data_IF_350461943258
#
_entry.id   IF_350461943258
#
_cell.length_a   1.000
_cell.length_b   1.000
_cell.length_c   1.000
_cell.angle_alpha   90.00
_cell.angle_beta   90.00
_cell.angle_gamma   90.00
#
_symmetry.space_group_name_H-M   'P 1'
#
loop_
_entity.id
_entity.type
_entity.pdbx_description
1 polymer ?
#
# COMPACT_ATOMS: atom_id res chain seq x y z
N UNK A 1 2.14 -22.25 19.13
CA UNK A 1 3.01 -21.64 19.49
C UNK A 1 2.12 -21.54 21.33
N UNK A 2 2.93 -21.80 22.17
CA UNK A 2 2.33 -22.07 23.70
C UNK A 2 2.10 -20.70 24.17
N UNK A 3 0.43 -20.52 24.57
CA UNK A 3 0.31 -18.98 25.05
C UNK A 3 1.32 -19.09 26.61
N UNK A 4 2.24 -18.06 27.12
CA UNK A 4 2.79 -17.65 27.98
C UNK A 4 1.87 -17.33 29.46
N UNK A 5 1.48 -18.95 29.89
CA UNK A 5 0.50 -18.37 31.79
C UNK A 5 1.51 -17.42 31.44
N UNK A 6 -0.24 -16.41 31.90
CA UNK A 6 0.07 -15.14 32.32
C UNK A 6 0.15 -15.26 33.65
N UNK A 7 1.25 -14.71 34.36
CA UNK A 7 1.89 -14.48 35.82
C UNK A 7 0.80 -13.19 36.25
N UNK A 8 0.56 -13.61 37.71
CA UNK A 8 -0.41 -12.82 38.10
C UNK A 8 0.01 -11.36 38.22
N UNK A 9 -0.50 -10.29 38.27
CA UNK A 9 -0.07 -8.90 38.80
C UNK A 9 0.44 -8.96 39.99
N UNK A 10 1.67 -8.24 40.38
CA UNK A 10 1.90 -7.74 42.00
C UNK A 10 0.51 -7.01 42.77
N UNK A 11 -0.19 -6.36 41.56
CA UNK A 11 -1.36 -5.66 42.53
C UNK A 11 -2.74 -6.92 42.69
N UNK A 12 -2.58 -7.64 41.86
CA UNK A 12 -3.77 -8.66 42.35
C UNK A 12 -3.19 -10.13 42.83
N UNK A 13 -2.25 -10.18 43.01
CA UNK A 13 -1.86 -11.15 44.25
C UNK A 13 -1.88 -10.05 46.02
N UNK A 14 -1.58 -8.83 45.87
CA UNK A 14 -1.77 -7.83 46.93
C UNK A 14 -2.89 -7.78 47.27
N UNK A 15 -4.38 -7.42 46.59
CA UNK A 15 -5.35 -7.49 46.44
C UNK A 15 -6.33 -9.56 47.20
N UNK A 16 -5.46 -10.54 46.56
CA UNK A 16 -5.89 -10.90 47.21
C UNK A 16 -5.62 -12.03 48.63
N UNK A 17 -4.47 -11.21 48.93
CA UNK A 17 -3.97 -11.48 50.44
C UNK A 17 -4.77 -10.75 51.21
N UNK A 18 -5.21 -10.06 51.46
CA UNK A 18 -5.76 -8.88 51.51
C UNK A 18 -7.39 -9.26 52.38
N UNK A 19 -7.63 -9.69 51.01
CA UNK A 19 -8.97 -10.63 50.88
C UNK A 19 -8.79 -11.90 52.02
N UNK A 20 -7.74 -12.65 51.85
CA UNK A 20 -7.77 -13.19 52.77
C UNK A 20 -7.67 -13.36 54.28
N UNK A 21 -6.38 -11.67 54.55
CA UNK A 21 -6.51 -11.70 55.32
C UNK A 21 -7.57 -10.93 56.27
N UNK A 22 -8.83 -10.50 55.57
CA UNK A 22 -9.51 -9.72 55.67
C UNK A 22 -10.91 -11.06 56.63
N UNK A 23 -10.47 -12.18 55.86
CA UNK A 23 -11.87 -13.67 56.27
C UNK A 23 -10.63 -14.13 57.47
N UNK A 24 -9.66 -13.62 57.19
CA UNK A 24 -8.99 -14.66 58.80
C UNK A 24 -9.45 -13.44 60.19
N UNK A 25 -9.40 -12.69 59.70
CA UNK A 25 -9.42 -11.51 61.01
C UNK A 25 -11.38 -11.43 61.19
N UNK A 26 -12.00 -11.38 60.42
CA UNK A 26 -13.73 -11.47 60.69
C UNK A 26 -13.92 -13.03 61.10
N UNK A 27 -13.40 -14.24 61.09
CA UNK A 27 -13.52 -15.90 61.81
C UNK A 27 -12.82 -15.46 63.49
N UNK A 28 -11.65 -14.86 63.43
CA UNK A 28 -11.49 -14.85 64.96
C UNK A 28 -11.73 -13.68 65.59
N UNK A 29 -12.61 -12.76 64.92
CA UNK A 29 -13.31 -11.51 65.37
C UNK A 29 -14.65 -12.66 66.07
N UNK A 30 -15.63 -13.44 65.19
CA UNK A 30 -16.72 -14.50 65.25
C UNK A 30 -16.38 -14.88 66.82
N UNK A 31 -15.18 -15.70 66.80
CA UNK A 31 -15.08 -16.35 67.82
C UNK A 31 -14.54 -15.59 69.10
N UNK A 32 -13.71 -14.59 68.87
CA UNK A 32 -13.65 -13.85 70.07
C UNK A 32 -15.07 -12.71 70.62
N UNK A 33 -15.62 -12.52 70.12
CA UNK A 33 -17.04 -11.84 70.71
C UNK A 33 -18.08 -12.83 70.82
N UNK A 34 -17.79 -14.06 71.04
CA UNK A 34 -18.71 -15.00 71.55
C UNK A 34 -20.05 -14.80 71.28
N UNK A 35 -20.14 -14.92 69.48
CA UNK A 35 -21.50 -14.15 69.18
C UNK A 35 -22.70 -15.67 68.90
N UNK A 36 -21.84 -16.53 69.31
CA UNK A 36 -23.19 -17.57 69.25
C UNK A 36 -23.86 -18.05 70.61
N UNK A 37 -23.51 -17.18 71.87
CA UNK A 37 -23.85 -17.16 72.88
C UNK A 37 -24.65 -16.02 73.45
N UNK A 38 -24.35 -14.54 72.50
CA UNK A 38 -24.53 -13.72 72.34
C UNK A 38 -26.09 -13.82 71.84
N UNK A 39 -26.25 -14.66 70.83
CA UNK A 39 -27.53 -14.76 70.32
C UNK A 39 -28.51 -15.35 70.99
N UNK A 40 -28.14 -16.55 71.83
CA UNK A 40 -29.28 -17.37 73.05
C UNK A 40 -29.55 -16.89 73.63
N UNK A 41 -29.26 -15.31 74.44
CA UNK A 41 -29.59 -14.59 74.92
C UNK A 41 -30.68 -13.99 75.08
N UNK A 42 -31.48 -13.58 75.45
CA UNK A 42 -32.68 -12.68 75.69
C UNK A 42 -32.72 -10.99 75.25
N UNK A 43 -33.48 -10.87 74.67
CA UNK A 43 -33.18 -9.47 73.92
C UNK A 43 -33.20 -8.78 74.67
N UNK A 44 -33.49 -8.69 76.06
CA UNK A 44 -33.11 -7.53 77.27
C UNK A 44 -31.96 -7.64 77.72
N UNK A 45 -30.98 -8.73 78.27
CA UNK A 45 -29.93 -8.47 78.82
C UNK A 45 -28.47 -8.93 77.60
N UNK A 46 -28.88 -8.39 76.29
CA UNK A 46 -27.74 -8.55 75.31
C UNK A 46 -26.88 -7.08 75.76
N UNK A 47 -25.74 -7.00 75.78
CA UNK A 47 -24.85 -6.10 76.16
C UNK A 47 -23.94 -5.16 75.53
N UNK A 48 -25.07 -5.00 74.33
CA UNK A 48 -24.97 -3.88 73.16
C UNK A 48 -23.32 -4.48 72.31
N UNK A 49 -22.76 -6.08 72.38
CA UNK A 49 -21.79 -6.30 71.95
C UNK A 49 -21.63 -7.01 70.20
N UNK A 50 -23.24 -6.93 69.76
CA UNK A 50 -23.54 -6.97 68.17
C UNK A 50 -23.06 -5.82 67.85
N UNK A 51 -22.61 -4.45 68.31
CA UNK A 51 -23.19 -3.06 67.88
C UNK A 51 -21.51 -3.14 67.51
N UNK A 52 -20.82 -3.61 68.80
CA UNK A 52 -19.15 -3.68 68.74
C UNK A 52 -18.72 -4.48 67.78
N UNK A 53 -19.26 -5.51 67.77
CA UNK A 53 -18.82 -6.35 66.34
C UNK A 53 -19.38 -5.75 65.39
N UNK A 54 -20.34 -5.12 64.96
CA UNK A 54 -20.91 -4.16 63.61
C UNK A 54 -19.89 -3.22 63.47
N UNK A 55 -19.48 -3.05 64.46
CA UNK A 55 -17.74 -1.56 64.49
C UNK A 55 -16.86 -2.41 63.96
N UNK A 56 -16.52 -3.48 64.39
CA UNK A 56 -15.23 -4.28 64.21
C UNK A 56 -15.42 -4.68 62.80
N UNK A 57 -16.54 -5.18 62.19
CA UNK A 57 -16.64 -5.72 60.93
C UNK A 57 -16.49 -4.59 59.83
N UNK A 58 -17.18 -3.39 60.65
CA UNK A 58 -17.29 -2.23 59.98
C UNK A 58 -15.57 -1.84 59.32
N UNK A 59 -15.25 -1.43 60.52
CA UNK A 59 -13.95 -0.55 60.95
C UNK A 59 -12.39 -1.35 60.19
N UNK A 60 -12.50 -2.99 60.93
CA UNK A 60 -10.87 -3.48 60.39
C UNK A 60 -11.19 -4.63 59.09
N UNK A 61 -12.38 -5.03 59.02
CA UNK A 61 -12.73 -5.87 58.03
C UNK A 61 -13.31 -5.14 56.78
N UNK A 62 -13.73 -4.72 56.69
CA UNK A 62 -14.52 -3.17 55.74
C UNK A 62 -13.11 -2.54 55.10
N UNK A 63 -12.47 -2.03 56.11
CA UNK A 63 -11.39 -1.17 55.58
C UNK A 63 -10.05 -2.36 54.90
N UNK A 64 -10.06 -3.47 55.25
CA UNK A 64 -8.71 -4.37 54.53
C UNK A 64 -9.54 -5.06 53.18
N UNK A 65 -11.04 -5.17 52.66
CA UNK A 65 -11.37 -5.81 51.98
C UNK A 65 -12.23 -4.42 50.92
N UNK A 66 -12.08 -3.01 50.86
CA UNK A 66 -11.93 -1.98 50.45
C UNK A 66 -10.77 -1.82 49.95
N UNK A 67 -9.58 -1.77 50.60
CA UNK A 67 -8.19 -2.09 50.17
C UNK A 67 -7.98 -2.85 49.23
N UNK A 68 -8.25 -4.30 49.17
CA UNK A 68 -8.49 -5.10 48.23
C UNK A 68 -8.62 -4.72 47.09
N UNK A 69 -10.33 -3.94 47.22
CA UNK A 69 -10.90 -3.82 46.19
C UNK A 69 -10.13 -2.79 44.92
N UNK A 70 -9.36 -1.86 45.88
CA UNK A 70 -8.34 -0.50 45.26
C UNK A 70 -7.22 -1.34 44.23
N UNK A 71 -6.93 -2.28 45.01
CA UNK A 71 -5.94 -2.95 44.17
C UNK A 71 -6.27 -4.16 43.24
N UNK A 72 -7.28 -4.84 43.44
CA UNK A 72 -8.19 -5.35 42.40
C UNK A 72 -8.33 -4.89 41.40
N UNK A 73 -8.94 -3.53 40.97
CA UNK A 73 -9.43 -2.07 40.20
C UNK A 73 -8.08 -1.90 39.74
N UNK A 74 -6.83 -1.55 40.49
CA UNK A 74 -6.03 -0.95 39.28
C UNK A 74 -5.07 -2.03 38.89
N UNK A 75 -5.28 -3.62 39.30
CA UNK A 75 -4.72 -4.41 38.46
C UNK A 75 -5.45 -4.50 37.02
N UNK A 76 -6.98 -4.59 37.27
CA UNK A 76 -7.27 -4.32 35.93
C UNK A 76 -7.17 -3.07 35.02
N UNK A 77 -7.52 -2.16 35.64
CA UNK A 77 -6.94 -0.84 34.90
C UNK A 77 -5.44 -1.08 34.14
N UNK A 78 -4.83 -1.55 34.42
CA UNK A 78 -3.54 -2.17 34.05
C UNK A 78 -3.64 -3.16 32.77
N UNK A 79 -4.25 -3.85 33.14
CA UNK A 79 -4.81 -4.83 32.29
C UNK A 79 -5.25 -4.18 30.78
N UNK A 80 -6.31 -3.72 31.18
CA UNK A 80 -7.05 -2.69 30.13
C UNK A 80 -6.11 -1.66 29.46
N UNK A 81 -5.48 -1.08 30.14
CA UNK A 81 -3.82 -0.07 29.38
C UNK A 81 -3.36 -0.81 28.39
N UNK A 82 -3.04 -2.05 28.90
CA UNK A 82 -1.97 -2.98 28.37
C UNK A 82 -2.97 -3.28 26.64
N UNK A 83 -3.79 -4.22 27.38
CA UNK A 83 -4.46 -4.40 25.93
C UNK A 83 -5.20 -3.23 24.68
N UNK A 84 -5.44 -1.77 25.22
CA UNK A 84 -5.44 -0.88 24.49
C UNK A 84 -4.04 -0.71 23.83
N UNK A 85 -2.85 -0.51 23.90
CA UNK A 85 -2.18 -0.28 23.86
C UNK A 85 -1.76 -1.62 22.52
N UNK A 86 -1.66 -2.77 22.90
CA UNK A 86 -1.96 -3.74 22.11
C UNK A 86 -2.87 -3.57 20.67
N UNK A 87 -3.94 -3.43 21.33
CA UNK A 87 -5.37 -3.03 19.63
C UNK A 87 -4.51 -1.70 19.07
N UNK A 88 -4.26 -0.65 19.46
CA UNK A 88 -3.79 0.09 19.27
C UNK A 88 -2.72 -0.22 18.09
N UNK A 89 -1.71 -0.89 18.38
CA UNK A 89 -0.44 -1.18 17.62
C UNK A 89 -1.27 -2.17 16.56
N UNK A 90 -2.04 -2.60 16.71
CA UNK A 90 -2.34 -4.10 15.36
C UNK A 90 -3.28 -3.65 14.43
N UNK A 91 -3.87 -2.70 15.64
CA UNK A 91 -5.01 -1.16 14.23
C UNK A 91 -3.71 -0.53 13.06
N UNK A 92 -2.98 0.21 13.81
CA UNK A 92 -2.11 0.74 12.99
C UNK A 92 -1.24 -0.26 11.86
N UNK A 93 -0.77 -1.51 11.76
CA UNK A 93 -0.21 -2.54 11.29
C UNK A 93 -1.58 -3.11 10.50
N UNK A 94 -2.75 -2.95 10.88
CA UNK A 94 -4.11 -3.28 9.81
C UNK A 94 -4.49 -2.04 8.77
N UNK A 95 -3.99 -0.70 8.98
CA UNK A 95 -4.11 0.39 8.20
C UNK A 95 -3.00 0.33 7.50
N UNK A 96 -1.90 -0.11 7.32
CA UNK A 96 -0.85 0.06 6.85
C UNK A 96 -1.25 -1.24 5.74
N UNK A 97 -1.44 -2.71 6.73
CA UNK A 97 -1.75 -3.87 5.31
C UNK A 97 -2.99 -2.85 4.31
N UNK A 98 -3.98 -2.40 4.99
CA UNK A 98 -4.85 -1.75 4.00
C UNK A 98 -4.71 -0.98 2.90
N UNK A 99 -3.88 0.00 3.09
CA UNK A 99 -3.15 0.98 2.64
C UNK A 99 -2.75 0.16 1.58
N UNK A 100 -1.77 -0.82 1.43
CA UNK A 100 -1.28 -1.38 0.49
C UNK A 100 -2.20 -2.09 -0.45
N UNK A 101 -3.14 -2.68 0.11
CA UNK A 101 -3.49 -3.87 -0.49
C UNK A 101 -4.77 -2.85 -1.42
N UNK A 102 -5.04 -1.57 -0.39
CA UNK A 102 -6.04 -0.29 -2.02
C UNK A 102 -4.97 -0.41 -3.04
N UNK A 103 -3.97 0.16 -2.70
CA UNK A 103 -2.58 0.16 -4.00
C UNK A 103 -2.74 -0.83 -4.79
N UNK A 104 -2.37 -1.89 -4.39
CA UNK A 104 -2.43 -3.33 -5.37
C UNK A 104 -3.87 -3.72 -6.23
N UNK A 105 -4.37 -2.98 -5.38
CA UNK A 105 -6.02 -3.42 -6.21
C UNK A 105 -6.32 -2.34 -7.24
N UNK A 106 -6.24 -0.98 -7.00
CA UNK A 106 -5.91 0.04 -8.11
C UNK A 106 -4.96 0.12 -8.96
N UNK A 107 -3.38 -0.58 -9.08
CA UNK A 107 -3.01 -0.93 -9.65
C UNK A 107 -3.42 -1.76 -10.70
N UNK A 108 -3.83 -3.03 -10.08
CA UNK A 108 -4.16 -4.13 -11.34
C UNK A 108 -5.64 -3.53 -11.69
N UNK A 109 -6.49 -2.53 -11.13
CA UNK A 109 -7.22 -2.11 -11.86
C UNK A 109 -7.13 -1.20 -13.13
N UNK A 110 -5.77 -0.13 -12.94
CA UNK A 110 -5.10 0.62 -13.80
C UNK A 110 -4.32 -0.20 -14.90
N UNK A 111 -3.70 -1.41 -14.62
CA UNK A 111 -3.43 -2.36 -15.69
C UNK A 111 -3.96 -3.11 -16.80
N UNK A 112 -5.54 -4.05 -15.81
CA UNK A 112 -6.62 -4.26 -16.90
C UNK A 112 -7.04 -3.25 -17.68
N UNK A 113 -7.33 -2.05 -17.52
CA UNK A 113 -8.19 -1.09 -18.19
C UNK A 113 -7.13 -0.47 -18.74
N UNK A 114 -5.61 -0.40 -18.82
CA UNK A 114 -4.83 -0.38 -20.14
C UNK A 114 -4.49 -1.22 -21.53
N UNK A 115 -4.68 -2.80 -20.78
CA UNK A 115 -4.82 -3.91 -21.83
C UNK A 115 -6.52 -3.99 -22.40
N UNK A 116 -7.45 -3.22 -21.95
CA UNK A 116 -8.44 -2.87 -22.52
C UNK A 116 -8.29 -1.80 -23.58
N UNK A 117 -7.80 -0.58 -23.02
CA UNK A 117 -7.91 0.23 -24.04
C UNK A 117 -6.70 0.04 -25.47
N UNK A 118 -5.48 -0.95 -24.68
CA UNK A 118 -4.79 -1.83 -26.06
C UNK A 118 -5.68 -2.68 -26.77
N UNK A 119 -6.87 -3.38 -26.84
CA UNK A 119 -7.59 -4.13 -27.45
C UNK A 119 -8.26 -3.80 -27.91
N UNK A 120 -9.31 -2.24 -27.41
CA UNK A 120 -9.74 -1.41 -28.59
C UNK A 120 -9.13 -0.50 -29.64
N UNK A 121 -7.80 -0.69 -29.78
CA UNK A 121 -6.65 0.32 -30.63
C UNK A 121 -7.21 -0.29 -31.81
N UNK A 122 -7.59 0.51 -32.99
CA UNK A 122 -7.61 -0.35 -34.38
C UNK A 122 -7.33 0.99 -35.50
N UNK A 123 -6.44 0.21 -35.74
CA UNK A 123 -6.07 0.53 -37.33
C UNK A 123 -6.41 -0.27 -38.60
N UNK A 124 -6.50 0.46 -39.70
CA UNK A 124 -7.12 -0.09 -41.14
C UNK A 124 -5.86 0.36 -42.16
N UNK A 125 -5.29 -0.75 -43.01
CA UNK A 125 -4.74 -0.96 -44.18
C UNK A 125 -4.88 -0.48 -45.51
N UNK A 126 -4.71 -0.27 -46.18
CA UNK A 126 -5.16 0.04 -47.57
C UNK A 126 -5.79 -1.12 -48.05
N UNK A 127 -5.73 -2.00 -47.92
CA UNK A 127 -6.94 -3.15 -47.92
C UNK A 127 -7.35 -3.25 -47.14
N UNK A 128 -7.92 -2.71 -46.30
CA UNK A 128 -9.14 -2.49 -45.54
C UNK A 128 -8.81 -4.19 -44.23
N UNK A 129 -7.87 -4.29 -44.01
CA UNK A 129 -7.64 -5.23 -42.87
C UNK A 129 -6.64 -4.34 -41.91
N UNK A 130 -7.89 -4.87 -40.60
CA UNK A 130 -7.63 -4.58 -39.38
C UNK A 130 -6.89 -4.82 -38.56
N UNK A 131 -5.70 -3.99 -37.89
CA UNK A 131 -4.84 -4.43 -37.22
C UNK A 131 -5.62 -3.77 -35.91
N UNK A 132 -5.27 -4.54 -34.76
CA UNK A 132 -6.12 -4.40 -33.35
C UNK A 132 -5.19 -5.13 -32.57
N UNK A 133 -5.38 -4.43 -31.05
CA UNK A 133 -4.53 -4.67 -29.93
C UNK A 133 -3.07 -4.40 -30.29
N UNK A 134 -2.22 -4.97 -29.44
CA UNK A 134 -1.19 -4.98 -29.57
C UNK A 134 0.02 -4.65 -31.19
N UNK A 135 -0.79 -5.43 -32.20
CA UNK A 135 -0.69 -5.24 -33.74
C UNK A 135 -0.79 -4.29 -33.79
N UNK A 136 -1.69 -2.88 -33.44
CA UNK A 136 -1.57 -2.01 -34.04
C UNK A 136 -0.39 -0.82 -33.81
N UNK A 137 0.35 -1.33 -32.79
CA UNK A 137 2.10 -0.83 -32.34
C UNK A 137 2.74 -0.90 -33.53
N UNK A 138 2.63 -2.46 -33.79
CA UNK A 138 3.54 -3.16 -34.73
C UNK A 138 3.66 -1.85 -36.56
N UNK A 139 2.00 -2.03 -36.21
CA UNK A 139 1.71 -1.21 -37.74
C UNK A 139 1.70 -0.01 -37.63
N UNK A 140 1.67 0.41 -36.12
CA UNK A 140 2.16 1.79 -36.31
C UNK A 140 3.78 2.25 -36.80
N UNK A 141 4.54 1.48 -36.16
CA UNK A 141 6.07 1.46 -36.28
C UNK A 141 6.52 1.25 -37.70
N UNK A 142 5.60 0.35 -38.46
CA UNK A 142 6.27 0.00 -39.88
C UNK A 142 5.60 1.28 -40.52
N UNK A 143 4.42 1.86 -40.34
CA UNK A 143 3.79 3.29 -40.97
C UNK A 143 4.89 4.10 -41.20
N UNK A 144 5.51 4.33 -39.77
CA UNK A 144 6.67 5.61 -39.48
C UNK A 144 7.99 5.27 -40.06
N UNK A 145 8.44 3.95 -39.90
CA UNK A 145 9.74 3.60 -40.56
C UNK A 145 9.81 3.70 -42.31
N UNK A 146 8.44 3.18 -42.80
CA UNK A 146 8.54 2.89 -44.12
C UNK A 146 8.29 4.65 -44.97
N UNK A 147 7.70 5.13 -44.12
CA UNK A 147 7.66 6.76 -44.62
C UNK A 147 8.54 7.80 -44.74
N UNK A 148 9.68 7.18 -43.34
CA UNK A 148 10.91 7.60 -43.18
C UNK A 148 12.08 6.92 -44.17
N UNK A 149 11.98 6.03 -44.61
CA UNK A 149 13.16 5.04 -45.47
C UNK A 149 12.62 5.78 -47.05
N UNK A 150 11.78 6.02 -46.66
CA UNK A 150 11.07 6.28 -48.17
C UNK A 150 11.55 7.84 -48.89
N UNK A 151 11.44 8.77 -48.12
CA UNK A 151 11.58 9.93 -48.08
C UNK A 151 13.31 10.02 -48.12
N UNK A 152 14.64 8.99 -46.77
CA UNK A 152 15.58 9.09 -47.18
C UNK A 152 16.01 8.63 -48.38
N UNK A 153 15.46 7.81 -48.91
CA UNK A 153 16.01 7.07 -50.40
C UNK A 153 15.73 8.09 -51.28
N UNK A 154 14.98 9.18 -51.38
CA UNK A 154 14.70 9.97 -52.26
C UNK A 154 15.75 11.49 -52.20
N UNK A 155 16.62 11.17 -50.90
CA UNK A 155 17.58 12.91 -50.47
C UNK A 155 18.92 12.44 -52.26
N UNK A 156 19.68 13.21 -51.75
CA UNK A 156 21.04 13.18 -52.78
C UNK A 156 21.87 13.21 -51.70
N UNK A 157 22.84 12.26 -51.62
CA UNK A 157 23.80 12.03 -50.93
C UNK A 157 24.39 13.21 -50.24
N UNK A 158 24.62 14.36 -50.84
CA UNK A 158 25.29 15.90 -49.95
C UNK A 158 23.71 15.99 -48.92
N UNK A 159 22.33 16.00 -48.76
CA UNK A 159 21.26 16.28 -47.91
C UNK A 159 21.39 15.52 -46.88
N UNK A 160 21.97 14.25 -47.46
CA UNK A 160 21.84 13.25 -45.72
C UNK A 160 22.80 13.37 -44.87
N UNK A 161 22.62 14.11 -44.04
CA UNK A 161 23.04 14.78 -42.29
C UNK A 161 22.80 14.21 -41.72
N UNK A 162 23.07 13.71 -40.53
CA UNK A 162 22.54 13.30 -39.26
C UNK A 162 21.61 13.55 -38.51
N UNK A 163 21.91 15.23 -38.93
CA UNK A 163 20.92 16.09 -38.11
C UNK A 163 19.21 16.29 -39.11
N UNK A 164 19.61 15.91 -40.52
CA UNK A 164 18.13 16.03 -40.90
C UNK A 164 17.70 14.81 -41.53
N UNK A 165 18.57 13.69 -41.08
CA UNK A 165 18.05 12.59 -40.89
C UNK A 165 16.90 12.54 -39.60
N UNK A 166 17.25 13.32 -38.35
CA UNK A 166 16.61 13.04 -37.39
C UNK A 166 15.54 14.01 -37.17
N UNK A 167 15.38 15.28 -38.16
CA UNK A 167 14.57 16.25 -38.30
C UNK A 167 13.62 15.36 -39.18
N UNK A 168 13.94 14.71 -40.14
CA UNK A 168 12.84 13.94 -41.14
C UNK A 168 12.11 12.39 -40.18
N UNK A 169 12.88 11.91 -39.31
CA UNK A 169 12.41 11.11 -38.45
C UNK A 169 11.64 11.80 -37.46
N UNK A 170 11.42 12.75 -36.87
CA UNK A 170 10.87 13.49 -36.16
C UNK A 170 9.46 13.76 -36.45
N UNK A 171 9.71 14.36 -37.93
CA UNK A 171 8.15 14.84 -38.73
C UNK A 171 7.40 13.95 -39.20
N UNK A 172 7.69 12.33 -39.60
CA UNK A 172 7.27 11.60 -39.77
C UNK A 172 6.95 10.99 -38.70
N UNK A 173 7.15 10.83 -37.66
CA UNK A 173 6.57 10.03 -36.29
C UNK A 173 5.63 11.00 -35.59
N UNK A 174 5.98 12.32 -35.89
CA UNK A 174 4.86 13.72 -35.64
C UNK A 174 3.36 13.14 -36.19
N UNK A 175 3.50 13.35 -37.51
CA UNK A 175 2.99 12.98 -38.54
C UNK A 175 1.93 11.57 -37.95
N UNK A 176 2.32 10.53 -38.61
CA UNK A 176 1.96 9.69 -37.95
C UNK A 176 1.53 9.32 -36.49
N UNK A 177 2.14 9.83 -35.46
CA UNK A 177 1.26 10.38 -34.15
C UNK A 177 0.30 11.43 -34.39
N UNK A 178 0.01 12.53 -34.80
CA UNK A 178 -1.06 13.34 -35.03
C UNK A 178 -2.61 12.53 -35.37
N UNK A 179 -2.02 12.06 -36.35
CA UNK A 179 -3.01 10.90 -37.39
C UNK A 179 -3.65 10.16 -36.44
N UNK A 180 -3.29 9.28 -35.48
CA UNK A 180 -3.71 8.38 -34.57
C UNK A 180 -4.06 8.73 -33.20
N UNK A 181 -4.04 10.14 -33.05
CA UNK A 181 -4.00 10.89 -31.51
C UNK A 181 -4.92 10.73 -31.03
N UNK A 182 -6.20 10.88 -31.56
CA UNK A 182 -7.40 10.24 -30.31
C UNK A 182 -7.43 9.05 -30.14
N UNK A 183 -6.99 7.97 -30.93
CA UNK A 183 -6.92 6.44 -30.34
C UNK A 183 -5.83 6.33 -29.35
N UNK A 184 -4.73 7.19 -29.52
CA UNK A 184 -3.64 7.01 -28.85
C UNK A 184 -3.07 7.87 -27.41
N UNK A 185 -4.50 9.00 -27.32
CA UNK A 185 -4.08 9.84 -26.40
C UNK A 185 -4.58 9.10 -24.88
N UNK A 186 -5.86 8.63 -25.27
CA UNK A 186 -6.36 7.41 -24.02
C UNK A 186 -5.42 6.44 -23.32
N UNK A 187 -4.94 6.10 -24.32
CA UNK A 187 -3.55 4.84 -24.12
C UNK A 187 -2.49 5.17 -23.27
N UNK A 188 -1.97 6.67 -23.75
CA UNK A 188 -0.47 7.60 -22.91
C UNK A 188 -1.25 8.40 -22.11
N UNK A 189 -2.27 8.27 -22.03
CA UNK A 189 -2.99 9.38 -20.80
C UNK A 189 -3.02 8.40 -19.23
N UNK A 190 -3.25 6.87 -19.79
CA UNK A 190 -4.08 5.87 -18.90
C UNK A 190 -2.02 5.80 -18.32
N UNK A 191 -1.24 5.33 -19.10
CA UNK A 191 0.16 5.11 -18.52
C UNK A 191 0.61 6.03 -17.78
N UNK A 192 0.37 7.35 -18.08
CA UNK A 192 0.85 8.62 -18.04
C UNK A 192 0.48 8.55 -16.08
N UNK A 193 -0.90 8.32 -15.94
CA UNK A 193 -1.42 7.92 -14.70
C UNK A 193 -1.21 6.56 -13.88
N UNK A 194 -0.47 5.50 -14.45
CA UNK A 194 0.17 4.70 -14.02
C UNK A 194 1.31 4.65 -13.16
N UNK A 195 2.11 5.47 -14.06
CA UNK A 195 3.35 5.75 -14.01
C UNK A 195 3.64 6.49 -12.55
N UNK A 196 2.21 8.24 -12.77
CA UNK A 196 2.55 8.76 -11.26
C UNK A 196 1.94 7.38 -9.76
N UNK A 197 0.92 7.18 -10.29
CA UNK A 197 -0.01 6.09 -9.23
C UNK A 197 1.92 5.26 -8.35
N UNK A 198 2.10 4.72 -9.35
CA UNK A 198 3.81 3.80 -8.81
C UNK A 198 4.38 4.94 -7.94
N UNK A 199 4.80 6.12 -8.73
CA UNK A 199 6.05 6.79 -8.16
C UNK A 199 5.49 7.55 -6.74
N UNK A 200 3.91 7.70 -6.94
CA UNK A 200 3.32 7.95 -5.63
C UNK A 200 3.74 6.86 -4.40
N UNK A 201 3.38 6.07 -4.73
CA UNK A 201 4.06 4.41 -3.65
C UNK A 201 5.29 4.76 -3.69
N UNK A 202 5.96 4.59 -4.22
CA UNK A 202 7.31 4.29 -4.02
C UNK A 202 7.87 5.16 -2.89
N UNK A 203 7.49 6.77 -3.37
CA UNK A 203 7.71 7.40 -2.28
C UNK A 203 7.27 7.65 -0.73
N UNK A 204 5.99 6.74 -0.66
CA UNK A 204 5.26 6.39 0.67
C UNK A 204 5.86 5.10 1.20
N UNK A 205 6.16 4.08 0.20
CA UNK A 205 6.60 2.84 0.60
C UNK A 205 7.79 2.25 0.14
N UNK A 206 8.68 2.76 1.34
CA UNK A 206 10.32 2.69 0.87
C UNK A 206 10.81 1.38 0.31
N UNK A 207 10.30 0.58 -0.08
CA UNK A 207 10.87 -0.78 -1.08
C UNK A 207 9.93 -0.97 -2.16
N UNK A 208 8.57 -1.10 -1.97
CA UNK A 208 7.86 -2.26 -2.64
C UNK A 208 7.54 -1.24 -3.84
N UNK A 209 7.96 -0.11 -4.01
CA UNK A 209 7.55 0.33 -5.70
C UNK A 209 8.39 -0.50 -6.64
N UNK A 210 9.66 -1.06 -6.28
CA UNK A 210 10.55 -1.42 -7.87
C UNK A 210 9.57 -2.46 -7.83
N UNK A 211 9.17 -3.21 -7.08
CA UNK A 211 8.31 -4.22 -8.13
C UNK A 211 7.37 -3.96 -8.40
N UNK A 212 6.34 -2.81 -8.75
CA UNK A 212 4.98 -2.62 -9.44
C UNK A 212 5.78 -1.49 -10.86
N UNK A 213 7.36 -1.26 -10.61
CA UNK A 213 7.74 -0.84 -11.89
C UNK A 213 8.10 -1.64 -13.16
N UNK A 214 8.95 -2.76 -12.27
CA UNK A 214 9.33 -3.81 -12.92
C UNK A 214 8.24 -4.98 -13.76
N UNK A 215 6.93 -5.26 -12.80
CA UNK A 215 5.82 -5.69 -13.71
C UNK A 215 5.15 -4.85 -14.91
N UNK A 216 4.96 -3.21 -14.50
CA UNK A 216 4.77 -2.18 -15.77
C UNK A 216 5.52 -2.64 -16.68
N UNK A 217 7.22 -2.37 -16.50
CA UNK A 217 8.17 -2.71 -17.49
C UNK A 217 7.84 -3.60 -18.77
N UNK A 218 7.86 -5.23 -17.91
CA UNK A 218 7.68 -6.03 -18.32
C UNK A 218 6.30 -6.73 -19.13
N UNK A 219 5.55 -5.54 -19.24
CA UNK A 219 4.04 -5.53 -19.80
C UNK A 219 4.32 -4.71 -21.17
N UNK A 220 5.09 -3.80 -21.75
CA UNK A 220 5.28 -3.42 -23.01
C UNK A 220 6.07 -4.38 -23.67
N UNK A 221 5.85 -4.49 -24.50
CA UNK A 221 6.30 -5.04 -26.33
C UNK A 221 6.86 -4.08 -27.25
N UNK A 222 8.25 -4.37 -27.62
CA UNK A 222 9.10 -3.38 -28.40
C UNK A 222 8.56 -2.35 -29.33
N UNK A 223 7.41 -2.78 -29.83
CA UNK A 223 6.57 -2.02 -30.38
C UNK A 223 5.91 -0.86 -29.72
N UNK A 224 5.75 -1.00 -28.96
CA UNK A 224 4.78 0.06 -27.38
C UNK A 224 6.09 0.52 -26.50
N UNK A 225 7.25 0.09 -26.70
CA UNK A 225 8.60 1.00 -26.51
C UNK A 225 8.85 2.14 -27.26
N UNK A 226 8.96 1.49 -28.38
CA UNK A 226 9.18 2.45 -29.85
C UNK A 226 8.49 3.77 -29.71
N UNK A 227 6.73 3.07 -30.12
CA UNK A 227 5.81 4.75 -29.42
C UNK A 227 6.28 5.40 -28.55
N UNK A 228 6.66 4.90 -27.09
CA UNK A 228 6.81 5.50 -26.18
C UNK A 228 7.54 6.44 -25.61
N UNK A 229 8.68 6.06 -26.30
CA UNK A 229 10.30 6.24 -26.37
C UNK A 229 10.54 7.85 -26.99
N UNK A 230 9.87 7.42 -28.50
CA UNK A 230 9.58 8.45 -29.09
C UNK A 230 8.92 9.68 -28.49
N UNK A 231 7.72 9.21 -28.22
CA UNK A 231 6.49 10.23 -27.74
C UNK A 231 7.78 11.25 -26.69
N UNK A 232 8.25 10.34 -25.49
CA UNK A 232 8.96 10.99 -24.88
C UNK A 232 10.56 11.91 -25.31
N UNK A 233 11.02 11.39 -25.90
CA UNK A 233 11.95 12.13 -27.08
C UNK A 233 11.56 13.59 -27.60
N UNK A 234 10.86 13.10 -28.35
CA UNK A 234 10.54 14.49 -29.21
C UNK A 234 9.19 15.22 -28.14
N UNK A 235 9.23 15.03 -26.87
CA UNK A 235 8.33 15.72 -26.09
C UNK A 235 6.90 16.07 -26.43
N UNK A 236 6.46 15.01 -27.41
CA UNK A 236 4.90 15.20 -27.76
C UNK A 236 3.99 15.47 -26.78
N UNK A 237 4.20 14.65 -25.29
CA UNK A 237 3.37 14.69 -24.36
C UNK A 237 3.91 15.51 -23.13
N UNK A 238 3.53 16.63 -22.53
CA UNK A 238 4.78 17.01 -21.47
C UNK A 238 4.91 15.77 -19.89
N UNK A 239 3.35 15.05 -20.42
CA UNK A 239 3.51 13.93 -18.98
C UNK A 239 4.38 12.90 -19.12
N UNK A 240 4.99 12.66 -19.95
CA UNK A 240 6.15 11.82 -20.55
C UNK A 240 7.79 12.35 -20.49
N UNK A 241 8.06 13.58 -20.27
CA UNK A 241 9.40 14.16 -19.91
C UNK A 241 9.85 13.42 -18.70
N UNK A 242 9.48 13.50 -17.54
CA UNK A 242 10.17 13.01 -16.46
C UNK A 242 9.77 11.03 -16.03
N UNK A 243 8.97 10.42 -17.13
CA UNK A 243 9.22 9.29 -16.78
C UNK A 243 9.99 8.40 -17.05
N UNK A 244 11.57 8.55 -17.95
CA UNK A 244 12.76 7.96 -18.15
C UNK A 244 13.22 7.59 -16.94
N UNK A 245 13.85 9.28 -16.45
CA UNK A 245 14.37 9.42 -15.47
C UNK A 245 14.26 8.32 -14.00
N UNK A 246 12.78 8.14 -13.85
CA UNK A 246 12.25 7.63 -12.79
C UNK A 246 12.33 6.41 -12.72
N UNK A 247 11.53 5.59 -13.78
CA UNK A 247 11.44 3.90 -14.00
C UNK A 247 12.63 3.49 -15.13
N UNK A 248 13.53 3.74 -15.61
CA UNK A 248 14.61 3.29 -16.73
C UNK A 248 13.70 2.52 -17.83
N UNK A 249 12.69 2.96 -17.98
CA UNK A 249 11.67 2.13 -18.43
C UNK A 249 11.84 1.62 -19.87
N UNK A 250 13.05 2.30 -20.41
CA UNK A 250 13.75 2.03 -22.12
C UNK A 250 15.07 1.21 -21.45
N UNK A 251 15.41 0.78 -20.62
CA UNK A 251 16.38 0.33 -20.43
C UNK A 251 16.08 -1.71 -21.12
N UNK A 252 15.43 -2.08 -21.34
CA UNK A 252 14.80 -3.42 -22.18
C UNK A 252 14.74 -3.01 -23.51
N UNK A 253 14.54 -1.42 -24.31
CA UNK A 253 14.09 -1.20 -25.61
C UNK A 253 15.28 -2.10 -26.07
N UNK A 254 15.48 -2.28 -27.21
CA UNK A 254 16.27 -2.96 -28.63
C UNK A 254 16.36 -1.48 -29.45
N UNK A 255 18.14 -1.36 -29.02
CA UNK A 255 18.90 -0.21 -29.64
C UNK A 255 18.62 -0.02 -31.17
N UNK A 256 18.01 -0.97 -31.84
CA UNK A 256 17.89 -0.80 -33.16
C UNK A 256 16.17 0.01 -33.37
N UNK A 257 15.30 0.33 -32.74
CA UNK A 257 14.48 0.41 -32.50
C UNK A 257 14.86 2.20 -31.93
N UNK A 258 15.64 3.02 -31.46
CA UNK A 258 16.07 3.56 -31.10
C UNK A 258 16.13 4.63 -32.34
N UNK A 259 16.20 6.46 -32.49
CA UNK A 259 16.01 7.08 -33.46
C UNK A 259 17.55 6.86 -33.87
N UNK A 260 18.55 7.20 -32.88
CA UNK A 260 19.51 7.52 -33.09
C UNK A 260 20.43 6.28 -34.12
N UNK A 261 19.72 5.06 -33.76
CA UNK A 261 20.65 4.02 -34.19
C UNK A 261 19.77 4.11 -35.41
N UNK A 262 18.53 4.28 -35.60
CA UNK A 262 18.42 4.19 -37.48
C UNK A 262 18.57 5.11 -38.51
N UNK A 263 18.50 6.57 -37.70
CA UNK A 263 19.22 7.40 -38.07
C UNK A 263 20.91 6.79 -38.42
N UNK A 264 21.73 5.77 -37.96
CA UNK A 264 23.14 6.01 -38.02
C UNK A 264 22.80 4.69 -38.70
N UNK A 265 21.92 3.80 -39.27
CA UNK A 265 21.95 2.88 -40.36
C UNK A 265 21.50 3.17 -41.38
N UNK A 266 20.59 4.20 -41.48
CA UNK A 266 21.01 4.82 -43.28
C UNK A 266 21.77 5.79 -43.33
N UNK A 267 22.69 6.30 -43.06
CA UNK A 267 24.00 6.87 -43.09
C UNK A 267 24.92 5.87 -43.35
N UNK A 268 24.93 4.61 -42.79
CA UNK A 268 25.98 3.78 -43.21
C UNK A 268 26.17 3.14 -44.75
N UNK A 269 24.45 3.11 -45.11
CA UNK A 269 24.10 2.45 -46.46
C UNK A 269 24.63 3.12 -47.03
N UNK A 270 25.08 4.31 -47.75
CA UNK A 270 25.79 5.05 -48.24
C UNK A 270 26.86 4.21 -49.49
#
# INVERSE_FOLDING_TARGET
>A
MSEPKQKLSKYELTGYILIVMGAVVLVWGTIKFDLVKELYLDPADREGVFGQYGEFIGGIVGSLWALAGVFLFFATLTYQKREFELQRFELHKTQKIFQQQNFSTLYISFIQKHNDIIDALTAYDINESAWRGSNFFVFFQEKVLTSFVQKVRSLEPHEKTAAELHHIFQDYFTYHFTFYQNSLNPYLKNLSVLFKLIQKYRTEAQDQGEYYSFITKANFTQAELFLIYHVAQFSLLQEFSAIDNAFDVFEDMVEEYKVEHIVRQELVRQ
#
